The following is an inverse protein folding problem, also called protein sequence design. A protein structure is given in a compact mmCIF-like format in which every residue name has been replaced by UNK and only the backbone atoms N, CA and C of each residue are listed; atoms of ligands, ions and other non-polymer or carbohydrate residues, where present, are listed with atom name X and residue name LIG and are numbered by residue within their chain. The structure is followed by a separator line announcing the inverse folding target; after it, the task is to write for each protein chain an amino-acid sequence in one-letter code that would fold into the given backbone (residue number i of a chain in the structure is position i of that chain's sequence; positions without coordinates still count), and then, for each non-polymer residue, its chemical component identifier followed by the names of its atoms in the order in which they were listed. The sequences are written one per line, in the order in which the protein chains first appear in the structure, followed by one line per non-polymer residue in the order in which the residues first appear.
data_IF_352218911572
#
_entry.id   IF_352218911572
#
_cell.length_a   1.000
_cell.length_b   1.000
_cell.length_c   1.000
_cell.angle_alpha   90.00
_cell.angle_beta   90.00
_cell.angle_gamma   90.00
#
_symmetry.space_group_name_H-M   'P 1'
#
loop_
_entity.id
_entity.type
_entity.pdbx_description
1 polymer ?
#
# COMPACT_ATOMS: atom_id res chain seq x y z
N UNK A 1 18.80 12.78 -13.50
CA UNK A 1 19.57 12.37 -14.93
C UNK A 1 21.03 12.14 -14.19
N UNK A 2 21.48 10.79 -14.90
CA UNK A 2 23.20 10.89 -14.38
C UNK A 2 23.04 11.38 -15.10
N UNK A 3 24.86 12.16 -15.21
CA UNK A 3 25.48 12.67 -16.20
C UNK A 3 25.94 12.40 -17.22
N UNK A 4 25.97 11.20 -17.75
CA UNK A 4 26.42 10.20 -18.71
C UNK A 4 24.80 10.38 -19.85
N UNK A 5 23.77 10.59 -19.17
CA UNK A 5 22.39 10.83 -19.92
C UNK A 5 22.27 12.39 -20.25
N UNK A 6 22.84 13.26 -19.57
CA UNK A 6 22.73 14.69 -19.97
C UNK A 6 23.94 14.67 -21.04
N UNK A 7 24.86 13.95 -20.91
CA UNK A 7 25.86 14.47 -21.98
C UNK A 7 25.20 13.75 -23.34
N UNK A 8 24.62 12.86 -23.54
CA UNK A 8 23.93 12.03 -24.63
C UNK A 8 22.88 13.10 -24.94
N UNK A 9 22.10 13.46 -23.68
CA UNK A 9 20.64 14.19 -24.28
C UNK A 9 21.52 15.56 -25.10
N UNK A 10 22.21 16.43 -24.76
CA UNK A 10 22.87 17.41 -25.41
C UNK A 10 23.40 17.03 -26.51
N UNK A 11 24.19 15.58 -26.82
CA UNK A 11 24.85 15.41 -28.18
C UNK A 11 23.94 15.00 -28.98
N UNK A 12 22.96 14.22 -29.01
CA UNK A 12 21.66 14.01 -29.44
C UNK A 12 20.85 15.40 -30.10
N UNK A 13 20.17 16.02 -29.44
CA UNK A 13 18.84 16.50 -29.60
C UNK A 13 19.52 18.50 -29.26
N UNK A 14 20.36 18.30 -28.82
CA UNK A 14 20.98 19.99 -27.98
C UNK A 14 20.23 20.20 -27.16
N UNK A 15 19.58 19.43 -26.48
CA UNK A 15 18.86 20.07 -25.19
C UNK A 15 19.39 19.83 -24.07
N UNK A 16 19.48 20.71 -22.75
CA UNK A 16 20.01 20.67 -21.47
C UNK A 16 21.46 20.65 -21.74
N UNK A 17 22.09 21.53 -22.80
CA UNK A 17 23.44 21.65 -22.72
C UNK A 17 24.06 22.70 -21.52
N UNK A 18 23.02 23.54 -21.21
CA UNK A 18 23.45 24.13 -20.34
C UNK A 18 23.70 23.95 -19.02
N UNK A 19 23.51 22.53 -18.62
CA UNK A 19 24.05 21.61 -17.69
C UNK A 19 25.43 21.53 -17.29
N UNK A 20 26.01 21.54 -18.92
CA UNK A 20 27.67 21.18 -19.21
C UNK A 20 28.28 22.09 -19.62
N UNK A 21 29.30 22.72 -18.39
CA UNK A 21 30.34 23.73 -18.47
C UNK A 21 31.66 23.06 -18.93
N UNK A 22 32.21 23.72 -20.43
CA UNK A 22 33.09 23.06 -21.14
C UNK A 22 34.47 24.30 -20.92
N UNK A 23 35.33 23.94 -20.44
CA UNK A 23 36.89 24.50 -21.01
C UNK A 23 36.79 25.71 -21.94
N UNK A 24 37.60 25.90 -22.32
CA UNK A 24 38.42 26.83 -23.24
C UNK A 24 38.75 25.97 -24.33
N UNK A 25 38.98 25.04 -23.76
CA UNK A 25 40.18 23.43 -24.97
C UNK A 25 38.58 23.01 -25.45
N UNK A 26 37.62 22.85 -25.11
CA UNK A 26 35.83 22.36 -25.26
C UNK A 26 36.09 20.97 -24.85
N UNK A 27 36.59 20.81 -23.64
CA UNK A 27 36.95 19.69 -22.85
C UNK A 27 35.46 19.91 -21.53
N UNK A 28 35.19 18.95 -21.08
CA UNK A 28 33.83 18.75 -20.00
C UNK A 28 34.66 19.48 -18.88
N UNK A 29 34.33 20.69 -18.43
CA UNK A 29 34.27 20.79 -16.87
C UNK A 29 33.94 20.69 -15.88
N UNK A 30 32.75 20.63 -15.89
CA UNK A 30 31.22 19.72 -15.18
C UNK A 30 30.40 19.57 -15.75
N UNK A 31 29.65 18.59 -15.01
CA UNK A 31 28.08 18.55 -15.94
C UNK A 31 27.35 18.51 -14.05
N UNK A 32 26.55 19.79 -14.07
CA UNK A 32 25.72 19.93 -13.14
C UNK A 32 24.60 18.57 -13.04
N UNK A 33 24.66 18.14 -12.61
CA UNK A 33 23.77 16.68 -12.49
C UNK A 33 22.99 16.80 -10.66
N UNK A 34 21.49 16.94 -10.94
CA UNK A 34 20.77 17.35 -9.59
C UNK A 34 19.67 16.61 -10.32
N UNK A 35 18.75 16.48 -8.96
CA UNK A 35 17.21 16.21 -8.98
C UNK A 35 16.76 17.31 -9.71
N UNK A 36 15.78 17.09 -10.34
CA UNK A 36 14.95 17.57 -11.23
C UNK A 36 13.16 17.26 -11.33
N UNK A 37 12.51 17.94 -11.37
CA UNK A 37 10.94 17.72 -11.06
C UNK A 37 10.53 17.42 -12.59
N UNK A 38 10.54 15.76 -12.99
CA UNK A 38 10.46 15.63 -14.36
C UNK A 38 9.15 15.01 -14.61
N UNK A 39 8.32 14.50 -13.09
CA UNK A 39 7.62 13.89 -13.04
C UNK A 39 6.19 14.82 -11.94
N UNK A 40 4.98 14.02 -12.76
CA UNK A 40 4.10 14.76 -12.00
C UNK A 40 2.66 13.49 -11.99
N UNK A 41 2.25 13.21 -10.84
CA UNK A 41 1.40 12.28 -9.95
C UNK A 41 0.28 12.56 -9.84
N UNK A 42 -0.96 12.54 -10.54
CA UNK A 42 -2.00 12.60 -10.88
C UNK A 42 -3.03 11.31 -9.56
N UNK A 43 -3.50 11.98 -8.50
CA UNK A 43 -4.50 10.96 -7.57
C UNK A 43 -6.07 11.49 -7.43
N UNK A 44 -6.64 10.24 -7.75
CA UNK A 44 -8.00 10.80 -7.61
C UNK A 44 -9.09 9.85 -7.11
N UNK A 45 -9.42 9.71 -5.93
CA UNK A 45 -10.23 8.26 -5.28
C UNK A 45 -11.98 8.64 -4.32
N UNK A 46 -12.02 8.07 -3.97
CA UNK A 46 -13.23 8.14 -3.02
C UNK A 46 -13.35 7.56 -1.65
N UNK A 47 -13.33 8.08 -0.56
CA UNK A 47 -12.81 7.11 0.50
C UNK A 47 -14.22 7.23 1.26
N UNK A 48 -14.95 6.20 1.79
CA UNK A 48 -16.22 6.10 2.20
C UNK A 48 -15.93 5.18 4.01
N UNK A 49 -16.27 6.20 5.00
CA UNK A 49 -16.37 5.91 6.07
C UNK A 49 -18.20 5.68 6.63
N UNK A 50 -18.64 4.30 6.81
CA UNK A 50 -19.72 4.41 7.93
C UNK A 50 -19.05 3.47 9.30
N UNK A 51 -20.11 3.95 10.49
CA UNK A 51 -20.32 3.95 11.42
C UNK A 51 -21.57 3.34 12.67
N UNK A 52 -21.72 2.10 12.82
CA UNK A 52 -22.76 2.38 13.29
C UNK A 52 -23.00 1.56 14.96
N UNK A 53 -23.53 1.96 15.85
CA UNK A 53 -23.55 1.67 17.26
C UNK A 53 -24.91 1.02 17.48
N UNK A 54 -24.78 -0.03 17.87
CA UNK A 54 -26.47 -0.96 18.32
C UNK A 54 -26.09 -1.64 20.11
N UNK A 55 -26.95 -0.88 20.99
CA UNK A 55 -27.50 -1.35 22.10
C UNK A 55 -28.11 -2.48 22.07
N UNK A 56 -27.84 -3.80 22.65
CA UNK A 56 -29.51 -5.05 22.64
C UNK A 56 -29.20 -5.25 23.79
N UNK A 57 -29.86 -6.03 24.54
CA UNK A 57 -29.78 -7.33 25.51
C UNK A 57 -28.64 -8.23 25.11
N UNK A 58 -28.29 -8.82 24.28
CA UNK A 58 -26.75 -9.45 24.01
C UNK A 58 -25.64 -8.66 24.13
N UNK A 59 -25.52 -7.35 23.98
CA UNK A 59 -24.46 -6.85 24.57
C UNK A 59 -24.62 -5.10 23.71
N UNK A 60 -23.71 -4.66 23.66
CA UNK A 60 -22.99 -3.53 22.80
C UNK A 60 -22.19 -3.98 21.52
N UNK A 61 -22.76 -3.29 20.59
CA UNK A 61 -21.94 -3.69 19.21
C UNK A 61 -21.34 -2.38 19.09
N UNK A 62 -20.24 -2.28 18.03
CA UNK A 62 -19.80 -1.39 17.33
C UNK A 62 -19.50 -1.90 16.12
N UNK A 63 -19.81 -1.45 14.74
CA UNK A 63 -19.60 -1.53 13.54
C UNK A 63 -18.88 -0.57 12.87
N UNK A 64 -17.89 -0.50 11.76
CA UNK A 64 -17.08 0.31 11.51
C UNK A 64 -16.83 -0.71 10.15
N UNK A 65 -17.37 0.07 8.70
CA UNK A 65 -16.65 0.20 7.19
C UNK A 65 -16.03 1.32 6.75
N UNK A 66 -14.78 1.10 6.16
CA UNK A 66 -14.39 2.08 5.84
C UNK A 66 -13.66 1.33 4.00
N UNK A 67 -13.79 2.23 3.14
CA UNK A 67 -13.31 1.60 1.99
C UNK A 67 -12.83 2.69 1.50
N UNK A 68 -11.77 2.45 0.10
CA UNK A 68 -11.03 3.32 -0.98
C UNK A 68 -11.18 2.73 -1.91
N UNK A 69 -11.77 4.21 -3.04
CA UNK A 69 -11.66 3.22 -4.25
C UNK A 69 -10.82 4.25 -5.02
N UNK A 70 -9.59 3.74 -5.95
CA UNK A 70 -9.00 4.58 -6.68
C UNK A 70 -9.74 4.60 -7.89
N UNK A 71 -9.82 5.93 -8.71
CA UNK A 71 -10.48 6.53 -9.62
C UNK A 71 -9.48 6.57 -10.69
N UNK A 72 -8.70 7.82 -10.02
CA UNK A 72 -7.16 7.48 -11.18
C UNK A 72 -6.18 7.80 -10.19
N UNK A 73 -4.72 7.23 -11.26
CA UNK A 73 -3.58 7.05 -10.70
C UNK A 73 -2.61 7.60 -12.19
N UNK A 74 -2.23 8.70 -12.38
CA UNK A 74 -1.18 8.46 -13.53
C UNK A 74 -0.44 9.52 -13.22
N UNK A 75 1.47 8.40 -13.69
CA UNK A 75 2.36 9.71 -13.86
C UNK A 75 2.39 9.48 -14.95
N UNK A 76 3.05 11.01 -14.62
CA UNK A 76 3.55 11.95 -16.31
C UNK A 76 4.79 11.80 -16.20
N UNK A 77 5.71 11.50 -16.84
CA UNK A 77 7.27 11.98 -17.13
C UNK A 77 7.41 12.22 -18.09
N UNK A 78 8.12 13.90 -18.18
CA UNK A 78 8.69 14.45 -19.84
C UNK A 78 10.16 13.73 -19.62
N UNK A 79 10.15 12.44 -20.94
CA UNK A 79 11.31 12.55 -21.05
C UNK A 79 12.38 13.08 -22.37
N UNK A 80 13.36 12.84 -22.23
CA UNK A 80 14.42 14.09 -22.77
C UNK A 80 14.25 14.28 -23.92
N UNK A 81 14.00 14.14 -25.10
CA UNK A 81 13.24 14.81 -25.92
C UNK A 81 12.21 15.83 -25.94
N UNK A 82 11.74 16.00 -24.76
CA UNK A 82 9.98 16.54 -24.54
C UNK A 82 9.08 16.38 -24.74
N UNK A 83 8.95 15.19 -24.75
CA UNK A 83 7.71 13.96 -25.54
C UNK A 83 7.26 14.10 -23.57
N UNK A 84 5.89 13.82 -24.08
CA UNK A 84 5.25 13.39 -22.24
C UNK A 84 5.54 11.21 -22.47
N UNK A 85 5.39 10.98 -21.50
CA UNK A 85 5.31 9.72 -21.40
C UNK A 85 4.18 9.20 -20.18
N UNK A 86 2.80 8.88 -20.36
CA UNK A 86 1.83 8.89 -18.99
C UNK A 86 1.72 6.96 -18.99
N UNK A 87 1.37 7.04 -17.69
CA UNK A 87 1.25 5.55 -16.78
C UNK A 87 0.26 5.84 -16.10
N UNK A 88 -1.26 4.71 -16.82
CA UNK A 88 -2.39 4.79 -15.89
C UNK A 88 -2.23 3.32 -14.56
N UNK A 89 -1.37 3.58 -13.22
CA UNK A 89 -1.40 2.74 -12.68
C UNK A 89 -2.55 2.19 -11.70
N UNK A 90 -3.76 2.67 -12.46
CA UNK A 90 -5.15 1.62 -11.57
C UNK A 90 -5.64 0.57 -12.14
N UNK A 91 -5.47 -0.47 -10.96
CA UNK A 91 -6.00 -1.60 -11.33
C UNK A 91 -4.20 -2.74 -11.55
N UNK A 92 -3.25 -2.02 -11.33
CA UNK A 92 -1.99 -2.34 -11.94
C UNK A 92 -1.41 -3.03 -10.52
N UNK A 93 -0.37 -4.25 -10.56
CA UNK A 93 0.84 -4.00 -9.83
C UNK A 93 1.88 -4.38 -10.84
N UNK A 94 3.09 -3.31 -10.14
CA UNK A 94 4.36 -3.62 -10.87
C UNK A 94 5.06 -3.70 -9.94
N UNK A 95 6.59 -4.09 -10.09
CA UNK A 95 7.89 -4.31 -8.99
C UNK A 95 7.34 -4.71 -7.74
N UNK A 96 7.24 -3.31 -7.20
CA UNK A 96 6.88 -3.85 -5.62
C UNK A 96 5.37 -2.58 -5.38
N UNK A 97 4.91 -2.53 -6.02
CA UNK A 97 3.67 -1.66 -5.92
C UNK A 97 2.42 -2.64 -6.33
N UNK A 98 1.32 -2.37 -5.90
CA UNK A 98 0.13 -2.68 -6.57
C UNK A 98 -1.34 -1.64 -5.85
N UNK A 99 -1.70 -1.27 -6.95
CA UNK A 99 -2.87 0.04 -7.45
C UNK A 99 -4.38 -0.86 -6.97
N UNK A 100 -4.89 -1.36 -6.16
CA UNK A 100 -5.95 -2.14 -6.55
C UNK A 100 -6.91 -1.22 -6.48
N UNK A 101 -7.78 -0.90 -7.25
CA UNK A 101 -9.35 -0.53 -7.67
C UNK A 101 -10.10 -0.36 -6.08
N UNK A 102 -10.03 -1.35 -5.56
CA UNK A 102 -10.49 -1.18 -3.92
C UNK A 102 -10.06 -1.41 -2.47
N UNK A 103 -9.92 -1.02 -2.21
CA UNK A 103 -9.89 -1.55 -0.46
C UNK A 103 -11.00 -1.12 0.49
N UNK A 104 -10.93 -2.79 1.38
CA UNK A 104 -12.07 -2.04 2.15
C UNK A 104 -11.57 -2.71 3.70
N UNK A 105 -12.11 -2.18 4.79
CA UNK A 105 -11.76 -2.97 6.16
C UNK A 105 -13.12 -2.55 6.24
N UNK A 106 -13.76 -3.85 7.35
CA UNK A 106 -15.15 -4.20 7.71
C UNK A 106 -14.52 -4.04 9.35
N UNK A 107 -14.87 -3.80 10.38
CA UNK A 107 -14.54 -4.37 12.08
C UNK A 107 -15.76 -4.19 12.46
N UNK A 108 -15.74 -5.02 13.75
CA UNK A 108 -16.97 -5.19 14.57
C UNK A 108 -16.26 -5.47 15.96
N UNK A 109 -16.98 -4.88 16.98
CA UNK A 109 -16.66 -4.94 18.22
C UNK A 109 -17.81 -5.29 18.89
N UNK A 110 -17.49 -6.40 19.53
CA UNK A 110 -19.20 -6.73 20.79
C UNK A 110 -18.63 -6.43 22.28
N UNK A 111 -18.89 -6.03 23.24
CA UNK A 111 -19.06 -6.16 24.60
C UNK A 111 -19.98 -6.40 24.95
N UNK A 112 -20.34 -7.05 26.64
CA UNK A 112 -21.23 -7.44 27.74
C UNK A 112 -20.46 -7.93 28.81
N UNK A 113 -20.66 -7.23 29.90
CA UNK A 113 -20.10 -7.02 31.08
C UNK A 113 -18.98 -7.12 30.55
N UNK A 114 -18.33 -8.29 31.49
CA UNK A 114 -16.54 -8.41 31.65
C UNK A 114 -16.14 -8.71 30.36
N UNK A 115 -16.78 -9.60 29.62
CA UNK A 115 -16.74 -9.87 27.71
C UNK A 115 -16.62 -8.89 26.81
N UNK A 116 -15.68 -8.77 26.34
CA UNK A 116 -15.53 -8.61 24.96
C UNK A 116 -14.87 -9.29 23.48
N UNK A 117 -15.54 -9.25 22.46
CA UNK A 117 -14.77 -9.28 21.21
C UNK A 117 -14.68 -8.71 19.86
N UNK A 118 -13.77 -9.43 19.21
CA UNK A 118 -13.54 -8.41 17.85
C UNK A 118 -13.32 -9.13 16.65
N UNK A 119 -14.02 -8.87 15.67
CA UNK A 119 -13.53 -9.07 14.47
C UNK A 119 -13.39 -8.03 13.11
N UNK A 120 -11.78 -8.36 12.31
CA UNK A 120 -12.04 -7.52 11.60
C UNK A 120 -11.75 -8.14 10.23
N UNK A 121 -12.49 -7.82 8.99
CA UNK A 121 -12.03 -8.24 7.46
C UNK A 121 -11.12 -7.01 7.00
N UNK A 122 -10.44 -7.51 6.24
CA UNK A 122 -9.42 -6.32 5.30
C UNK A 122 -9.75 -6.91 4.22
N UNK A 123 -9.91 -6.36 2.91
CA UNK A 123 -10.26 -6.61 1.66
C UNK A 123 -9.30 -6.03 0.84
N UNK A 124 -8.54 -6.44 -0.15
CA UNK A 124 -7.74 -6.05 -0.92
C UNK A 124 -8.03 -6.36 -2.42
N UNK A 125 -8.44 -5.52 -3.31
CA UNK A 125 -8.71 -6.04 -4.64
C UNK A 125 -8.00 -6.23 -5.58
N UNK A 126 -8.21 -7.26 -6.84
CA UNK A 126 -7.36 -7.82 -7.62
C UNK A 126 -6.97 -6.63 -8.13
N UNK A 127 -5.70 -6.96 -9.02
CA UNK A 127 -4.52 -5.75 -10.21
C UNK A 127 -4.15 -6.70 -10.92
N UNK A 128 -3.29 -6.49 -11.95
CA UNK A 128 -3.54 -6.82 -13.28
C UNK A 128 -1.32 -6.61 -13.19
N UNK A 129 -0.70 -7.79 -13.29
CA UNK A 129 0.78 -7.71 -13.81
C UNK A 129 1.06 -8.10 -14.83
N UNK A 130 2.25 -7.42 -15.42
CA UNK A 130 2.42 -7.41 -16.74
C UNK A 130 4.38 -8.55 -16.62
N UNK A 131 4.31 -9.62 -16.68
CA UNK A 131 5.98 -9.92 -16.34
C UNK A 131 7.12 -9.73 -17.82
N UNK A 132 6.03 -10.04 -18.66
CA UNK A 132 6.43 -9.33 -19.99
C UNK A 132 5.74 -8.75 -21.07
N UNK A 133 6.16 -8.01 -21.90
CA UNK A 133 5.47 -7.04 -23.13
C UNK A 133 4.40 -8.28 -23.58
N UNK A 134 2.70 -7.90 -22.88
CA UNK A 134 2.16 -8.44 -23.77
C UNK A 134 1.30 -9.52 -23.03
N UNK A 135 2.16 -9.89 -22.01
CA UNK A 135 1.57 -10.99 -21.03
C UNK A 135 1.14 -10.81 -19.57
N UNK A 136 -0.38 -10.33 -20.09
CA UNK A 136 -0.97 -10.06 -18.37
C UNK A 136 -1.52 -11.11 -17.71
N UNK A 137 -0.79 -10.76 -16.60
CA UNK A 137 -1.44 -11.67 -15.48
C UNK A 137 -2.76 -11.07 -14.25
N UNK A 138 -3.64 -11.80 -13.74
CA UNK A 138 -4.49 -11.10 -12.98
C UNK A 138 -3.99 -11.83 -11.30
N UNK A 139 -3.64 -10.96 -10.69
CA UNK A 139 -3.45 -11.24 -8.83
C UNK A 139 -4.75 -11.03 -8.63
N UNK A 140 -5.24 -11.78 -8.12
CA UNK A 140 -6.47 -12.57 -7.41
C UNK A 140 -7.05 -11.72 -5.90
N UNK A 141 -8.01 -11.28 -5.63
CA UNK A 141 -8.51 -10.32 -4.60
C UNK A 141 -8.05 -11.56 -2.64
N UNK A 142 -7.40 -10.87 -1.60
CA UNK A 142 -7.61 -10.95 -1.02
C UNK A 142 -8.19 -10.58 0.22
N UNK A 143 -8.44 -11.19 1.09
CA UNK A 143 -9.09 -11.17 2.11
C UNK A 143 -8.15 -11.61 3.49
N UNK A 144 -8.03 -10.89 4.30
CA UNK A 144 -7.61 -11.24 5.84
C UNK A 144 -9.09 -11.33 6.81
N UNK A 145 -8.36 -11.87 7.73
CA UNK A 145 -9.70 -12.44 8.99
C UNK A 145 -8.66 -12.51 10.03
N UNK A 146 -9.15 -11.39 10.98
CA UNK A 146 -8.32 -11.01 12.69
C UNK A 146 -9.55 -11.53 13.16
N UNK A 147 -9.33 -12.23 14.27
CA UNK A 147 -10.43 -12.07 15.38
C UNK A 147 -9.57 -12.04 16.68
N UNK A 148 -10.23 -11.85 18.14
CA UNK A 148 -9.51 -11.52 19.42
C UNK A 148 -10.74 -11.25 20.23
N UNK A 149 -10.89 -11.62 21.50
CA UNK A 149 -11.27 -12.08 22.97
C UNK A 149 -11.08 -11.40 23.80
N UNK A 150 -11.94 -10.72 24.82
CA UNK A 150 -11.24 -10.82 25.78
C UNK A 150 -12.16 -10.84 27.13
N UNK A 151 -11.91 -10.74 28.38
CA UNK A 151 -11.80 -10.88 29.34
C UNK A 151 -11.47 -10.16 30.94
N UNK A 152 -12.65 -8.84 31.16
CA UNK A 152 -11.73 -8.26 32.33
C UNK A 152 -12.24 -8.45 33.82
N UNK A 153 -11.31 -8.91 34.53
CA UNK A 153 -11.83 -9.11 35.86
C UNK A 153 -11.89 -8.08 36.92
N UNK A 154 -12.66 -8.40 37.55
CA UNK A 154 -12.99 -7.37 38.82
C UNK A 154 -11.98 -6.74 39.79
N UNK A 155 -10.72 -7.21 39.88
CA UNK A 155 -9.31 -7.01 40.70
C UNK A 155 -8.58 -6.54 39.66
N UNK A 156 -9.23 -5.74 38.93
CA UNK A 156 -8.21 -4.56 37.82
C UNK A 156 -7.36 -5.33 36.66
N UNK A 157 -7.35 -6.57 36.37
CA UNK A 157 -6.74 -7.47 35.66
C UNK A 157 -7.85 -7.88 34.16
N UNK A 158 -7.29 -7.78 33.38
CA UNK A 158 -7.59 -7.69 31.77
C UNK A 158 -6.85 -8.62 30.94
N UNK A 159 -7.37 -9.54 30.47
CA UNK A 159 -7.30 -10.58 29.37
C UNK A 159 -7.28 -10.30 28.22
N UNK A 160 -6.79 -10.26 26.80
CA UNK A 160 -7.23 -10.37 25.62
C UNK A 160 -6.45 -11.72 25.04
N UNK A 161 -7.06 -12.08 24.09
CA UNK A 161 -6.22 -13.21 23.16
C UNK A 161 -6.94 -12.85 22.02
N UNK A 162 -5.94 -13.14 20.97
CA UNK A 162 -6.34 -12.98 19.72
C UNK A 162 -5.55 -14.04 18.22
N UNK A 163 -6.01 -13.68 17.28
CA UNK A 163 -5.29 -14.68 15.92
C UNK A 163 -5.94 -13.13 14.76
N UNK A 164 -4.49 -13.06 14.07
CA UNK A 164 -4.81 -11.96 13.17
C UNK A 164 -4.48 -13.19 12.17
N UNK A 165 -4.81 -12.95 11.00
CA UNK A 165 -5.33 -13.73 9.79
C UNK A 165 -5.36 -14.87 10.08
N UNK A 166 -6.74 -15.30 10.41
CA UNK A 166 -7.12 -16.57 10.81
C UNK A 166 -7.17 -17.67 10.03
N UNK A 167 -7.77 -17.35 8.87
CA UNK A 167 -7.42 -18.15 7.85
C UNK A 167 -6.13 -18.56 7.33
N UNK A 168 -5.13 -18.55 7.69
CA UNK A 168 -3.78 -18.15 7.02
C UNK A 168 -3.79 -17.85 5.58
N UNK A 169 -4.09 -17.24 4.87
CA UNK A 169 -4.42 -16.80 4.04
C UNK A 169 -2.63 -16.01 3.69
N UNK A 170 -1.87 -16.17 2.30
CA UNK A 170 -0.93 -15.83 1.94
C UNK A 170 -1.16 -14.82 0.58
N UNK A 171 0.50 -14.34 0.87
CA UNK A 171 0.51 -13.18 -0.07
C UNK A 171 0.13 -13.71 -1.52
N UNK A 172 -0.65 -13.21 -2.78
CA UNK A 172 -0.43 -13.44 -3.72
C UNK A 172 1.06 -13.88 -4.75
N UNK A 173 1.34 -14.44 -5.18
CA UNK A 173 2.40 -15.08 -6.00
C UNK A 173 2.47 -13.38 -6.96
N UNK A 174 3.60 -12.61 -6.87
CA UNK A 174 3.83 -11.64 -8.10
C UNK A 174 5.39 -12.13 -8.98
N UNK A 175 5.27 -12.18 -9.94
CA UNK A 175 6.25 -12.42 -11.07
C UNK A 175 6.88 -10.42 -11.64
N UNK A 176 6.77 -9.93 -11.21
CA UNK A 176 7.11 -8.95 -11.22
C UNK A 176 7.90 -8.34 -10.10
N UNK A 177 7.58 -8.78 -8.99
CA UNK A 177 8.64 -8.30 -7.99
C UNK A 177 9.81 -9.38 -8.03
N UNK A 178 10.90 -9.35 -8.18
CA UNK A 178 11.91 -10.27 -8.66
C UNK A 178 12.69 -10.84 -7.25
N UNK A 179 12.48 -10.06 -6.47
CA UNK A 179 13.28 -10.22 -4.96
C UNK A 179 12.36 -11.28 -4.23
N UNK A 180 11.41 -11.22 -3.93
CA UNK A 180 10.71 -11.63 -2.46
C UNK A 180 9.23 -12.47 -3.18
N UNK A 181 9.02 -12.03 -4.77
CA UNK A 181 8.18 -13.29 -5.49
C UNK A 181 6.38 -12.45 -5.06
N UNK A 182 6.66 -11.33 -4.00
CA UNK A 182 5.20 -10.83 -3.54
C UNK A 182 5.20 -9.06 -3.07
N UNK A 183 3.83 -8.34 -3.39
CA UNK A 183 3.97 -7.32 -3.19
C UNK A 183 4.08 -7.82 -1.62
N UNK A 184 5.05 -6.50 -0.57
CA UNK A 184 5.47 -6.61 0.93
C UNK A 184 4.69 -5.34 1.58
N UNK A 185 4.34 -4.28 0.66
CA UNK A 185 4.02 -3.02 0.88
C UNK A 185 2.21 -3.51 0.89
N UNK A 186 1.68 -3.94 0.36
CA UNK A 186 0.35 -4.34 -0.19
C UNK A 186 -0.84 -5.77 0.64
N UNK A 187 0.20 -6.90 0.78
CA UNK A 187 -0.20 -8.06 1.64
C UNK A 187 0.84 -8.08 2.70
N UNK A 188 0.16 -8.71 3.61
CA UNK A 188 0.45 -9.76 4.71
C UNK A 188 1.24 -11.00 4.59
N UNK A 189 2.90 -10.68 4.94
CA UNK A 189 3.82 -11.50 4.93
C UNK A 189 3.14 -12.38 6.02
N UNK A 190 2.66 -12.23 6.85
CA UNK A 190 3.11 -13.44 8.41
C UNK A 190 2.44 -13.92 8.57
N UNK A 191 1.54 -14.22 7.69
CA UNK A 191 0.35 -15.45 7.79
C UNK A 191 -0.45 -15.32 9.05
N UNK A 192 -0.47 -16.44 9.90
CA UNK A 192 -1.51 -16.62 10.99
C UNK A 192 -0.08 -16.62 12.18
N UNK A 193 -1.16 -15.53 12.86
CA UNK A 193 -0.31 -14.96 14.52
C UNK A 193 -1.46 -14.54 15.31
N UNK A 194 -1.04 -15.36 16.04
CA UNK A 194 -1.30 -15.88 17.86
C UNK A 194 -0.45 -14.92 18.80
N UNK A 195 -1.66 -14.35 19.74
CA UNK A 195 -1.07 -12.75 20.27
C UNK A 195 -2.04 -13.05 21.98
N UNK A 196 -1.16 -12.56 23.00
CA UNK A 196 -2.09 -12.57 24.01
C UNK A 196 -1.37 -11.15 25.02
N UNK A 197 -1.95 -10.73 25.52
CA UNK A 197 -2.16 -9.77 25.93
C UNK A 197 -2.83 -9.76 27.45
N UNK A 198 -2.08 -9.23 28.18
CA UNK A 198 -2.17 -9.39 30.03
C UNK A 198 -1.83 -7.98 30.43
N UNK A 199 -3.34 -6.89 30.63
CA UNK A 199 -3.20 -5.77 31.80
C UNK A 199 -3.13 -5.97 32.71
N UNK A 200 -2.93 -5.28 33.97
CA UNK A 200 -2.90 -4.94 35.19
C UNK A 200 -3.05 -3.40 36.20
N UNK A 201 -4.18 -3.06 36.06
CA UNK A 201 -4.38 -1.71 36.48
C UNK A 201 -4.17 -1.90 38.45
N UNK A 202 -3.19 -1.21 38.40
CA UNK A 202 -2.93 -1.42 40.29
C UNK A 202 -3.21 0.40 40.63
N UNK A 203 -4.88 -0.14 41.47
CA UNK A 203 -5.11 1.20 42.59
C UNK A 203 -3.97 1.73 43.55
N UNK A 204 -3.17 2.57 43.33
CA UNK A 204 -1.57 3.04 44.35
C UNK A 204 -2.37 4.11 44.80
#
# INVERSE_FOLDING_TARGET
YGAQNLLDLCASTGQRCGFIERESSGEIANVADGPINLNNTKVEGVDIVARYLLEADSGTWSFMLSGARLLDLEERSTLPDGSEFVVDKVGTAASREAFPKWRATFQTQWSKGAWSGSYKARYIGDTVEEPSPGDFRKIRTVTYHDVAGGYDFDNGLSIRIGVDNVTDKQPPVSFTNLNINFDINTYDPVGRFFYGRLTWDLDL
#
